data_IF_082090489478
#
_entry.id   IF_082090489478
#
_cell.length_a   1.000
_cell.length_b   1.000
_cell.length_c   1.000
_cell.angle_alpha   90.00
_cell.angle_beta   90.00
_cell.angle_gamma   90.00
#
_symmetry.space_group_name_H-M   'P 1'
#
loop_
_entity.id
_entity.type
_entity.pdbx_description
1 polymer ?
#
# COMPACT_ATOMS: atom_id res chain seq x y z
N UNK A 1 -12.69 -12.15 -15.64
CA UNK A 1 -11.96 -10.88 -15.17
C UNK A 1 -12.15 -10.66 -13.65
N UNK A 2 -11.63 -10.22 -12.99
CA UNK A 2 -11.48 -9.09 -12.09
C UNK A 2 -11.54 -7.87 -12.24
N UNK A 3 -12.55 -7.32 -11.97
CA UNK A 3 -12.80 -5.80 -11.47
C UNK A 3 -11.59 -5.17 -11.86
N UNK A 4 -10.91 -5.25 -10.97
CA UNK A 4 -9.51 -4.16 -10.77
C UNK A 4 -9.02 -4.53 -12.05
N UNK A 5 -8.64 -5.77 -12.39
CA UNK A 5 -7.88 -5.45 -14.14
C UNK A 5 -9.33 -5.02 -14.91
N UNK A 6 -10.15 -4.97 -15.09
CA UNK A 6 -10.84 -3.47 -16.24
C UNK A 6 -10.57 -2.66 -15.52
N UNK A 7 -10.42 -1.87 -14.66
CA UNK A 7 -9.99 -1.13 -14.65
C UNK A 7 -8.97 -0.29 -14.66
N UNK A 8 -7.81 -1.31 -14.98
CA UNK A 8 -6.78 -0.60 -15.06
C UNK A 8 -6.77 -1.11 -16.77
N UNK A 9 -7.16 -2.14 -17.60
CA UNK A 9 -7.27 -2.00 -18.94
C UNK A 9 -8.22 -0.62 -19.66
N UNK A 10 -9.13 -0.31 -18.39
CA UNK A 10 -9.95 0.74 -18.84
C UNK A 10 -9.20 2.38 -18.61
N UNK A 11 -8.21 2.45 -17.91
CA UNK A 11 -7.11 3.45 -17.53
C UNK A 11 -6.27 3.27 -18.55
N UNK A 12 -6.22 1.90 -19.23
CA UNK A 12 -4.59 1.94 -20.24
C UNK A 12 -5.14 2.30 -21.48
N UNK A 13 -6.66 1.96 -22.08
CA UNK A 13 -7.18 2.13 -23.30
C UNK A 13 -7.25 3.76 -23.58
N UNK A 14 -6.76 4.62 -22.75
CA UNK A 14 -6.80 6.17 -23.05
C UNK A 14 -5.55 6.55 -23.33
N UNK A 15 -4.61 5.89 -23.45
CA UNK A 15 -2.96 6.03 -24.22
C UNK A 15 -2.23 4.83 -24.73
N UNK A 16 -1.83 4.49 -25.63
CA UNK A 16 -1.24 3.38 -26.31
C UNK A 16 -0.11 2.89 -25.98
N UNK A 17 -0.09 1.73 -25.99
CA UNK A 17 1.17 0.58 -26.26
C UNK A 17 2.37 0.74 -25.03
N UNK A 18 2.04 -1.18 -23.95
CA UNK A 18 3.41 -1.90 -24.00
C UNK A 18 3.88 -0.63 -23.34
N UNK A 19 4.23 -0.54 -22.24
CA UNK A 19 5.23 -0.13 -21.08
C UNK A 19 5.07 1.21 -19.87
N UNK A 20 5.50 0.14 -18.61
CA UNK A 20 5.25 1.22 -17.49
C UNK A 20 3.85 1.48 -16.68
N UNK A 21 2.79 0.48 -17.10
CA UNK A 21 1.79 0.85 -15.91
C UNK A 21 1.24 0.12 -14.90
N UNK A 22 2.21 -0.46 -13.98
CA UNK A 22 2.65 -0.57 -12.50
C UNK A 22 3.15 0.47 -11.56
N UNK A 23 4.02 1.30 -12.68
CA UNK A 23 4.57 2.60 -11.64
C UNK A 23 3.92 3.54 -11.16
N UNK A 24 2.70 3.68 -11.79
CA UNK A 24 2.24 4.88 -11.41
C UNK A 24 0.45 4.93 -12.25
N UNK A 25 -0.24 4.14 -11.03
CA UNK A 25 -1.80 4.36 -11.18
C UNK A 25 -2.61 5.84 -11.37
N UNK A 26 -2.83 6.14 -12.33
CA UNK A 26 -3.63 7.42 -12.86
C UNK A 26 -4.56 7.04 -11.30
N UNK A 27 -4.35 8.46 -10.83
CA UNK A 27 -5.52 9.43 -10.02
C UNK A 27 -6.84 8.50 -9.78
N UNK A 28 -7.10 8.66 -11.05
CA UNK A 28 -9.03 8.05 -10.99
C UNK A 28 -9.06 6.67 -10.65
N UNK A 29 -8.41 6.11 -11.06
CA UNK A 29 -8.73 4.63 -10.45
C UNK A 29 -8.57 4.39 -8.95
N UNK A 30 -8.36 5.34 -8.31
CA UNK A 30 -8.47 5.33 -6.74
C UNK A 30 -10.05 5.70 -6.57
N UNK A 31 -10.54 6.51 -7.18
CA UNK A 31 -11.93 7.32 -7.08
C UNK A 31 -12.99 5.88 -7.35
N UNK A 32 -12.66 4.65 -8.13
CA UNK A 32 -13.37 3.45 -8.67
C UNK A 32 -13.14 2.22 -7.82
N UNK A 33 -12.01 1.88 -6.84
CA UNK A 33 -11.74 1.01 -5.58
C UNK A 33 -12.31 1.02 -4.90
N UNK A 34 -13.37 0.01 -4.38
CA UNK A 34 -13.83 -0.28 -3.68
C UNK A 34 -12.92 -1.65 -2.34
N UNK A 35 -13.43 -1.59 -1.51
CA UNK A 35 -13.11 -3.00 -0.47
C UNK A 35 -12.79 -4.00 -1.17
N UNK A 36 -13.23 -4.71 -2.29
CA UNK A 36 -12.48 -5.62 -3.28
C UNK A 36 -11.30 -5.66 -3.64
N UNK A 37 -11.11 -4.02 -4.36
CA UNK A 37 -10.26 -4.21 -5.16
C UNK A 37 -8.84 -3.46 -4.17
N UNK A 38 -9.48 -3.31 -2.93
CA UNK A 38 -8.23 -3.29 -2.30
C UNK A 38 -7.78 -5.08 -1.33
N UNK A 39 -8.55 -5.51 -1.45
CA UNK A 39 -8.30 -6.93 -1.08
C UNK A 39 -7.49 -7.58 -2.28
N UNK A 40 -7.95 -7.04 -3.55
CA UNK A 40 -6.79 -7.73 -4.66
C UNK A 40 -5.18 -6.72 -4.94
N UNK A 41 -5.44 -5.78 -4.55
CA UNK A 41 -4.39 -5.09 -4.10
C UNK A 41 -3.30 -5.60 -3.39
N UNK A 42 -3.69 -5.99 -1.86
CA UNK A 42 -3.11 -6.57 -1.10
C UNK A 42 -2.57 -8.30 -1.32
N UNK A 43 -3.73 -8.91 -1.57
CA UNK A 43 -3.00 -10.28 -2.57
C UNK A 43 -1.72 -10.67 -4.08
N UNK A 44 -1.89 -9.11 -4.67
CA UNK A 44 -1.54 -8.43 -5.36
C UNK A 44 0.45 -8.57 -4.87
N UNK A 45 0.34 -7.84 -3.88
CA UNK A 45 2.01 -7.62 -3.53
C UNK A 45 2.17 -8.69 -2.57
N UNK A 46 1.86 -10.14 -2.30
CA UNK A 46 1.99 -10.98 -2.26
C UNK A 46 2.53 -11.78 -2.65
N UNK A 47 1.49 -12.25 -3.92
CA UNK A 47 1.84 -12.49 -5.20
C UNK A 47 3.79 -11.72 -5.48
N UNK A 48 3.62 -10.63 -5.39
CA UNK A 48 5.17 -9.80 -6.19
C UNK A 48 6.58 -10.02 -4.97
N UNK A 49 6.17 -10.52 -3.84
CA UNK A 49 6.74 -10.75 -2.78
C UNK A 49 7.67 -12.33 -3.08
N UNK A 50 6.54 -12.83 -3.53
CA UNK A 50 6.82 -14.23 -3.68
C UNK A 50 7.69 -14.76 -5.34
N UNK A 51 7.18 -14.01 -5.88
CA UNK A 51 7.96 -13.68 -7.46
C UNK A 51 9.35 -12.95 -7.28
N UNK A 52 9.48 -12.23 -6.28
CA UNK A 52 10.72 -11.25 -6.12
C UNK A 52 11.85 -12.37 -5.37
N UNK A 53 11.24 -13.73 -4.55
CA UNK A 53 11.97 -14.86 -3.85
C UNK A 53 12.83 -15.62 -4.72
N UNK A 54 11.98 -16.12 -5.61
CA UNK A 54 11.99 -16.87 -6.88
C UNK A 54 12.61 -16.64 -7.52
N UNK A 55 13.21 -15.50 -8.24
CA UNK A 55 14.12 -14.82 -8.94
C UNK A 55 15.80 -15.25 -8.32
N UNK A 56 15.83 -16.15 -9.04
CA UNK A 56 17.34 -17.32 -7.96
C UNK A 56 18.47 -16.68 -8.38
N UNK A 57 18.92 -16.06 -9.75
CA UNK A 57 19.84 -14.86 -10.18
C UNK A 57 19.16 -13.48 -10.17
N UNK A 58 20.14 -12.20 -9.47
CA UNK A 58 19.84 -11.16 -9.60
C UNK A 58 19.93 -10.78 -10.82
N UNK A 59 19.13 -10.53 -12.06
CA UNK A 59 19.85 -10.13 -13.37
C UNK A 59 18.98 -8.37 -12.97
N UNK A 60 18.90 -7.75 -12.10
CA UNK A 60 19.04 -6.03 -11.31
C UNK A 60 17.56 -5.86 -12.25
N UNK A 61 17.36 -6.17 -13.35
CA UNK A 61 16.30 -5.75 -14.26
C UNK A 61 14.64 -6.54 -13.65
N UNK A 62 14.63 -7.32 -13.54
CA UNK A 62 12.87 -8.20 -13.17
C UNK A 62 12.86 -7.39 -11.75
N UNK A 63 14.02 -7.07 -10.77
CA UNK A 63 13.43 -7.28 -9.56
C UNK A 63 12.96 -5.38 -9.23
N UNK A 64 14.15 -4.54 -10.08
CA UNK A 64 13.75 -3.06 -10.25
C UNK A 64 12.38 -3.15 -10.57
N UNK A 65 11.66 -4.25 -11.94
CA UNK A 65 10.24 -4.26 -12.08
C UNK A 65 9.08 -4.19 -11.20
N UNK A 66 9.69 -5.34 -10.60
CA UNK A 66 8.91 -5.67 -9.08
C UNK A 66 8.59 -4.57 -8.44
N UNK A 67 9.64 -3.96 -8.05
CA UNK A 67 9.81 -2.60 -7.16
C UNK A 67 9.42 -1.43 -7.59
N UNK A 68 9.22 -0.83 -8.87
CA UNK A 68 8.32 0.00 -9.45
C UNK A 68 7.02 -0.93 -9.31
N UNK A 69 6.64 -1.81 -9.79
CA UNK A 69 5.01 -2.55 -9.70
C UNK A 69 4.56 -2.05 -8.26
N UNK A 70 5.36 -2.71 -7.03
CA UNK A 70 4.59 -2.83 -5.78
C UNK A 70 5.07 -1.04 -5.62
N UNK A 71 5.99 -0.12 -5.44
CA UNK A 71 5.71 0.98 -5.52
C UNK A 71 4.27 1.71 -6.01
N UNK A 72 3.84 1.41 -7.19
CA UNK A 72 2.67 1.78 -7.40
C UNK A 72 1.77 1.10 -6.38
N UNK A 73 1.71 0.58 -6.36
CA UNK A 73 0.38 -0.21 -5.16
C UNK A 73 0.29 0.45 -3.84
N UNK A 74 1.43 0.77 -3.44
CA UNK A 74 1.76 1.84 -2.09
C UNK A 74 0.88 2.92 -2.35
N UNK A 75 1.38 3.49 -3.56
CA UNK A 75 0.96 5.04 -3.47
C UNK A 75 -0.74 4.81 -3.81
N UNK A 76 -1.04 3.99 -4.92
CA UNK A 76 -2.83 3.35 -4.61
C UNK A 76 -3.46 3.49 -3.40
N UNK A 77 -2.97 2.51 -2.37
CA UNK A 77 -3.50 2.35 -0.78
C UNK A 77 -3.13 3.40 -0.23
N UNK A 78 -2.16 4.82 -0.45
CA UNK A 78 -1.73 5.72 0.11
C UNK A 78 -3.02 6.27 0.20
N UNK A 79 -3.39 7.21 -1.16
CA UNK A 79 -4.96 7.55 -1.57
C UNK A 79 -5.99 7.30 -0.91
N UNK A 80 -6.55 6.25 -0.81
CA UNK A 80 -7.47 4.91 -0.39
C UNK A 80 -7.62 5.17 1.64
N UNK A 81 -6.28 5.31 2.24
CA UNK A 81 -6.07 4.97 3.27
C UNK A 81 -7.24 5.99 4.33
N UNK A 82 -7.94 7.12 3.58
CA UNK A 82 -9.04 7.61 4.39
C UNK A 82 -10.17 7.72 4.01
N UNK A 83 -10.50 6.55 3.19
CA UNK A 83 -11.58 6.17 2.88
C UNK A 83 -11.84 4.72 3.04
N UNK A 84 -10.70 3.90 3.27
CA UNK A 84 -10.89 2.20 3.66
C UNK A 84 -9.68 2.65 4.34
N UNK A 85 -9.26 2.73 5.56
CA UNK A 85 -8.12 2.41 6.17
C UNK A 85 -8.24 1.15 7.22
N UNK A 86 -9.35 0.74 7.48
CA UNK A 86 -9.41 -1.16 8.32
C UNK A 86 -9.08 -1.97 7.10
N UNK A 87 -9.53 -1.48 5.72
CA UNK A 87 -9.35 -2.62 4.57
C UNK A 87 -8.03 -2.95 4.29
N UNK A 88 -7.22 -1.77 4.71
CA UNK A 88 -6.00 -1.50 3.74
C UNK A 88 -5.10 -1.72 5.35
N UNK A 89 -5.45 -2.21 6.49
CA UNK A 89 -5.13 -2.49 7.28
C UNK A 89 -4.39 -3.70 7.59
N UNK A 90 -5.47 -4.74 6.87
CA UNK A 90 -5.12 -6.12 6.60
C UNK A 90 -3.97 -6.24 6.22
N UNK A 91 -3.62 -5.69 5.20
CA UNK A 91 -2.23 -5.77 4.67
C UNK A 91 -1.18 -6.11 5.38
N UNK A 92 -1.09 -5.44 7.15
CA UNK A 92 -0.49 -4.73 8.23
C UNK A 92 -0.02 -6.82 8.44
N UNK A 93 -0.93 -7.78 8.76
CA UNK A 93 -1.26 -8.70 9.16
C UNK A 93 -0.49 -9.55 8.04
N UNK A 94 -0.52 -9.31 6.65
CA UNK A 94 0.10 -10.41 5.62
C UNK A 94 1.34 -10.93 6.39
N UNK A 95 1.68 -12.20 5.73
CA UNK A 95 2.65 -13.57 6.06
C UNK A 95 4.04 -12.78 5.56
N UNK A 96 3.81 -12.15 4.16
CA UNK A 96 4.40 -11.32 3.62
C UNK A 96 5.40 -10.26 4.15
N UNK A 97 6.95 -10.04 4.52
CA UNK A 97 7.18 -8.87 4.71
C UNK A 97 7.24 -7.89 4.08
N UNK A 98 7.31 -7.89 2.51
CA UNK A 98 6.98 -6.96 1.39
C UNK A 98 5.78 -6.40 1.37
N UNK A 99 4.78 -7.09 1.92
CA UNK A 99 3.42 -6.81 2.10
C UNK A 99 3.44 -5.48 3.14
N UNK A 100 3.20 -6.18 4.71
CA UNK A 100 3.30 -5.40 5.74
C UNK A 100 4.23 -3.92 5.27
N UNK A 101 5.47 -3.89 5.13
CA UNK A 101 5.90 -2.37 4.38
C UNK A 101 5.51 -2.02 3.73
N UNK A 102 4.84 -2.19 2.60
CA UNK A 102 4.07 -0.95 1.58
C UNK A 102 2.76 -0.40 2.12
N UNK A 103 2.23 -2.00 2.93
CA UNK A 103 1.16 -1.11 4.13
C UNK A 103 1.71 -0.18 4.89
N UNK A 104 2.25 -0.67 5.76
CA UNK A 104 2.89 0.39 6.94
C UNK A 104 3.53 1.86 5.88
N UNK A 105 4.02 1.94 5.12
CA UNK A 105 4.06 2.96 3.95
C UNK A 105 2.99 3.83 3.75
N UNK A 106 2.29 3.21 3.31
CA UNK A 106 0.57 4.23 2.95
C UNK A 106 0.13 4.77 4.06
N UNK A 107 0.40 4.49 5.31
CA UNK A 107 -0.21 5.15 6.04
C UNK A 107 0.86 6.20 6.44
N UNK A 108 2.24 5.87 6.52
CA UNK A 108 3.34 6.83 6.67
C UNK A 108 3.12 8.18 5.99
N UNK A 109 2.16 7.90 4.63
CA UNK A 109 2.23 9.12 3.96
C UNK A 109 0.95 9.62 3.71
N UNK A 110 0.40 8.79 3.60
CA UNK A 110 -1.35 9.69 4.08
C UNK A 110 -1.93 8.71 5.00
N UNK A 111 -1.68 9.45 6.48
CA UNK A 111 -1.92 9.36 7.89
C UNK A 111 -3.35 9.44 8.10
N UNK A 112 -4.26 8.38 9.06
CA UNK A 112 -5.49 8.36 9.34
C UNK A 112 -5.27 7.67 11.09
N UNK A 113 -6.28 8.66 11.63
CA UNK A 113 -5.84 8.20 12.77
C UNK A 113 -6.73 6.59 13.20
N UNK A 114 -7.62 6.15 12.16
CA UNK A 114 -8.37 4.97 12.18
C UNK A 114 -7.35 4.12 12.17
N UNK A 115 -6.33 4.48 11.69
CA UNK A 115 -5.18 2.42 11.27
C UNK A 115 -4.18 2.69 12.68
N UNK A 116 -4.73 3.79 13.86
CA UNK A 116 -3.38 3.36 14.55
C UNK A 116 -3.56 1.81 16.04
N UNK A 117 -4.99 1.88 15.81
CA UNK A 117 -4.76 0.41 16.59
C UNK A 117 -4.05 -0.44 16.00
N UNK A 118 -4.52 -0.74 14.88
CA UNK A 118 -4.08 -1.97 13.88
C UNK A 118 -2.36 -1.75 13.40
N UNK A 119 -1.65 -0.54 13.69
CA UNK A 119 -0.14 -0.30 13.80
C UNK A 119 0.06 -0.27 14.50
N UNK A 120 -0.40 -0.17 16.34
CA UNK A 120 0.31 -0.71 17.47
C UNK A 120 0.35 -1.95 17.38
N UNK A 121 -1.14 -2.72 17.62
CA UNK A 121 -1.22 -4.21 17.37
C UNK A 121 0.34 -5.04 16.36
N UNK A 122 0.40 -4.35 15.44
CA UNK A 122 1.13 -4.74 14.17
C UNK A 122 2.66 -4.63 14.52
N UNK A 123 2.99 -3.33 15.14
CA UNK A 123 4.48 -3.13 15.99
C UNK A 123 5.07 -3.75 16.98
N UNK A 124 4.02 -4.61 17.59
CA UNK A 124 4.13 -5.71 18.49
C UNK A 124 4.93 -7.39 18.29
N UNK A 125 4.18 -7.39 17.02
CA UNK A 125 4.25 -8.48 16.10
C UNK A 125 5.78 -8.78 15.30
N UNK A 126 5.68 -7.61 14.93
CA UNK A 126 6.91 -7.43 13.14
C UNK A 126 8.34 -7.19 13.44
N UNK A 127 8.80 -8.67 13.34
CA UNK A 127 10.32 -8.49 13.55
C UNK A 127 11.44 -8.05 12.38
N UNK A 128 11.21 -7.57 11.41
CA UNK A 128 12.52 -7.03 10.68
C UNK A 128 11.82 -5.73 10.72
N UNK A 129 13.70 -5.34 11.36
CA UNK A 129 13.95 -3.89 11.56
C UNK A 129 13.37 -2.93 10.91
N UNK A 130 13.83 -2.89 9.27
CA UNK A 130 13.01 -1.99 8.34
C UNK A 130 11.53 -1.96 8.34
N UNK A 131 10.71 -2.18 8.30
CA UNK A 131 9.34 -2.75 8.71
C UNK A 131 9.13 -2.13 10.14
N UNK A 132 9.29 -2.39 11.14
CA UNK A 132 8.94 -1.95 12.27
C UNK A 132 9.50 -0.50 12.12
N UNK A 133 10.75 -0.13 11.71
CA UNK A 133 10.93 1.87 11.47
C UNK A 133 10.03 2.02 10.52
N UNK A 134 9.75 1.69 9.39
CA UNK A 134 8.23 1.61 8.44
C UNK A 134 6.70 2.12 9.35
N UNK A 135 6.83 1.02 10.21
CA UNK A 135 5.25 1.20 11.30
C UNK A 135 5.88 2.13 12.36
N UNK A 136 6.86 2.23 12.98
CA UNK A 136 6.49 3.24 13.95
C UNK A 136 6.48 4.91 13.29
N UNK A 137 7.13 4.96 11.94
CA UNK A 137 7.14 6.55 11.11
C UNK A 137 5.52 6.34 10.95
N UNK A 138 4.64 5.37 10.21
CA UNK A 138 3.15 5.64 10.38
C UNK A 138 2.87 5.97 11.16
N UNK A 139 2.93 5.19 12.68
CA UNK A 139 2.22 5.38 13.61
C UNK A 139 2.48 6.71 14.15
N UNK A 140 3.83 7.44 14.31
CA UNK A 140 3.44 8.69 14.39
C UNK A 140 2.90 10.19 13.97
N UNK A 141 3.51 9.65 12.59
CA UNK A 141 1.94 10.45 11.50
C UNK A 141 0.62 10.24 11.69
N UNK A 142 0.32 9.11 12.11
CA UNK A 142 -1.39 8.88 12.53
C UNK A 142 -1.55 9.68 13.92
N UNK A 143 -0.85 9.71 14.67
CA UNK A 143 -0.56 10.07 16.20
C UNK A 143 -0.76 11.78 16.19
N UNK A 144 -0.14 12.43 15.01
CA UNK A 144 0.39 14.03 15.22
C UNK A 144 -0.74 14.80 14.62
N UNK A 145 -1.30 13.74 13.85
CA UNK A 145 -3.11 14.07 13.40
C UNK A 145 -4.07 14.34 14.10
N UNK A 146 -4.26 13.75 15.39
CA UNK A 146 -4.73 13.71 16.07
C UNK A 146 -4.62 15.05 17.10
N UNK A 147 -3.29 15.29 17.85
CA UNK A 147 -3.05 16.40 18.40
C UNK A 147 -2.80 17.70 17.19
N UNK A 148 -3.19 17.85 15.95
CA UNK A 148 -3.37 18.73 14.88
C UNK A 148 -4.82 19.16 15.31
N UNK A 149 -5.52 18.33 14.86
CA UNK A 149 -7.04 18.33 15.09
C UNK A 149 -7.17 18.79 16.65
N UNK A 150 -6.80 18.07 17.87
CA UNK A 150 -7.34 18.72 19.46
C UNK A 150 -6.66 20.06 19.45
N UNK A 151 -6.09 20.58 18.44
CA UNK A 151 -5.69 22.23 18.41
C UNK A 151 -6.16 22.92 18.17
N UNK A 152 -6.78 22.87 16.62
CA UNK A 152 -7.15 23.92 15.49
C UNK A 152 -8.64 23.47 16.06
N UNK A 153 -9.29 22.46 16.55
CA UNK A 153 -10.76 22.30 16.82
C UNK A 153 -11.49 22.00 18.31
N UNK A 154 -10.31 21.55 18.90
CA UNK A 154 -10.76 20.86 20.49
C UNK A 154 -11.31 22.54 21.12
N UNK A 155 -12.28 22.95 21.41
CA UNK A 155 -12.72 23.44 22.50
C UNK A 155 -12.85 21.94 23.62
#
# INVERSE_FOLDING_TARGET
>A
MSKFKELLKQANNRKPILENTYGNFPVEIADQCGEGEIAEIIATLDRLHIEKQEIADWDGDSQDDIWKVQRGYYQLLARLTQTYPRQIALGLRSRYSSTRFYTALAFSKSPTVDAIPDLEEYLLLETSHRNYMTGKKALKACTSKIGLFRRLFGR
#
